data_IF_596420244980
#
_entry.id   IF_596420244980
#
_cell.length_a   1.000
_cell.length_b   1.000
_cell.length_c   1.000
_cell.angle_alpha   90.00
_cell.angle_beta   90.00
_cell.angle_gamma   90.00
#
_symmetry.space_group_name_H-M   'P 1'
#
loop_
_entity.id
_entity.type
_entity.pdbx_description
1 polymer ?
#
# COMPACT_ATOMS: atom_id res chain seq x y z
N UNK A 1 12.87 8.43 -16.55
CA UNK A 1 11.96 7.94 -14.75
C UNK A 1 10.74 8.09 -15.30
N UNK A 2 10.09 6.62 -15.38
CA UNK A 2 8.58 6.40 -15.44
C UNK A 2 8.02 7.05 -14.60
N UNK A 3 7.37 8.42 -14.63
CA UNK A 3 6.33 9.55 -14.29
C UNK A 3 5.19 8.68 -13.20
N UNK A 4 5.02 7.63 -14.34
CA UNK A 4 4.13 6.93 -13.59
C UNK A 4 4.05 6.08 -12.55
N UNK A 5 4.83 6.15 -11.94
CA UNK A 5 5.12 5.29 -10.66
C UNK A 5 5.64 6.34 -9.20
N UNK A 6 5.42 7.93 -9.56
CA UNK A 6 6.05 8.53 -8.61
C UNK A 6 4.99 8.43 -7.33
N UNK A 7 5.62 8.01 -5.97
CA UNK A 7 5.19 8.18 -4.77
C UNK A 7 4.40 9.18 -3.99
N UNK A 8 4.58 10.16 -4.48
CA UNK A 8 3.80 11.67 -3.86
C UNK A 8 3.28 11.92 -4.82
N UNK A 9 3.07 11.51 -6.16
CA UNK A 9 1.63 12.01 -6.21
C UNK A 9 0.87 10.55 -6.35
N UNK A 10 1.21 9.29 -6.26
CA UNK A 10 0.42 8.64 -5.38
C UNK A 10 -0.83 8.88 -4.70
N UNK A 11 0.15 9.12 -3.31
CA UNK A 11 -0.30 10.15 -2.43
C UNK A 11 -1.14 11.51 -2.16
N UNK A 12 -0.63 12.25 -3.02
CA UNK A 12 -1.66 13.32 -3.59
C UNK A 12 -3.35 12.97 -4.50
N UNK A 13 -2.69 11.41 -5.11
CA UNK A 13 -3.92 11.14 -5.34
C UNK A 13 -5.19 10.34 -4.77
N UNK A 14 -4.29 9.69 -3.38
CA UNK A 14 -5.18 9.47 -2.44
C UNK A 14 -5.86 10.59 -1.37
N UNK A 15 -5.06 10.96 -1.32
CA UNK A 15 -5.78 12.46 -0.37
C UNK A 15 -6.55 12.95 -1.34
N UNK A 16 -6.61 13.85 -2.30
CA UNK A 16 -7.79 14.45 -3.01
C UNK A 16 -8.94 13.10 -3.08
N UNK A 17 -8.99 11.81 -3.02
CA UNK A 17 -9.74 10.90 -2.78
C UNK A 17 -10.46 10.71 -1.23
N UNK A 18 -9.53 10.69 -0.43
CA UNK A 18 -10.10 10.65 0.89
C UNK A 18 -10.90 12.13 1.40
N UNK A 19 -10.48 13.24 0.98
CA UNK A 19 -11.18 14.87 0.66
C UNK A 19 -12.06 14.29 0.05
N UNK A 20 -12.50 13.73 -1.04
CA UNK A 20 -13.84 13.60 -1.88
C UNK A 20 -15.01 13.04 -1.18
N UNK A 21 -14.45 11.85 -0.38
CA UNK A 21 -15.16 10.63 0.61
C UNK A 21 -15.97 11.36 1.99
N UNK A 22 -15.17 12.81 2.56
CA UNK A 22 -15.23 13.58 3.68
C UNK A 22 -16.79 14.32 3.23
N UNK A 23 -16.86 14.76 1.86
CA UNK A 23 -17.88 15.78 1.39
C UNK A 23 -19.14 14.73 1.09
N UNK A 24 -18.98 13.39 1.27
CA UNK A 24 -20.18 12.38 0.36
C UNK A 24 -21.10 12.55 1.51
N UNK A 25 -22.15 12.59 1.74
CA UNK A 25 -23.21 12.45 2.64
C UNK A 25 -23.58 11.50 3.15
N UNK A 26 -23.74 10.66 1.65
CA UNK A 26 -24.19 8.73 1.80
C UNK A 26 -23.29 8.03 2.66
N UNK A 27 -21.87 8.71 3.00
CA UNK A 27 -21.01 7.89 3.74
C UNK A 27 -20.75 8.41 4.84
N UNK A 28 -21.32 9.35 5.18
CA UNK A 28 -20.74 10.05 6.71
C UNK A 28 -20.68 9.57 8.14
N UNK A 29 -21.89 8.18 7.67
CA UNK A 29 -21.84 7.78 8.98
C UNK A 29 -21.33 6.11 8.91
N UNK A 30 -20.71 5.99 8.15
CA UNK A 30 -19.80 4.85 7.55
C UNK A 30 -18.69 4.71 7.60
N UNK A 31 -17.93 3.79 8.32
CA UNK A 31 -16.56 3.20 8.57
C UNK A 31 -15.96 2.82 7.45
N UNK A 32 -15.07 3.65 6.45
CA UNK A 32 -14.41 3.62 5.22
C UNK A 32 -13.32 2.82 5.23
N UNK A 33 -13.28 1.58 4.83
CA UNK A 33 -12.11 0.54 4.34
C UNK A 33 -11.20 0.69 3.37
N UNK A 34 -10.23 0.89 3.09
CA UNK A 34 -9.67 1.39 1.42
C UNK A 34 -8.79 -0.18 1.22
N UNK A 35 -9.18 -1.05 0.41
CA UNK A 35 -7.82 -2.27 0.37
C UNK A 35 -7.44 -1.94 -0.98
N UNK A 36 -5.90 -2.16 -0.96
CA UNK A 36 -5.05 -2.19 -1.57
C UNK A 36 -4.12 -3.50 -1.88
N UNK A 37 -4.02 -3.27 -3.26
CA UNK A 37 -3.24 -4.57 -3.37
C UNK A 37 -1.76 -4.60 -2.83
N UNK A 38 -1.07 -5.40 -2.83
CA UNK A 38 0.14 -5.70 -2.20
C UNK A 38 1.21 -5.59 -4.22
N UNK A 39 0.65 -4.98 -4.55
CA UNK A 39 2.03 -4.46 -5.98
C UNK A 39 2.86 -4.16 -5.01
N UNK A 40 4.07 -4.99 -4.96
CA UNK A 40 5.34 -4.08 -4.17
C UNK A 40 5.83 -3.38 -4.07
N UNK A 41 5.08 -2.27 -4.50
CA UNK A 41 5.89 -0.57 -5.27
C UNK A 41 5.18 0.35 -4.88
N UNK A 42 5.17 1.37 -3.97
CA UNK A 42 5.11 3.12 -4.59
C UNK A 42 4.22 3.56 -3.09
N UNK A 43 4.32 2.77 -2.02
CA UNK A 43 4.15 3.38 -0.44
C UNK A 43 5.46 2.84 0.11
N UNK A 44 6.32 3.64 0.13
CA UNK A 44 7.64 3.39 0.91
C UNK A 44 7.04 2.87 2.78
N UNK A 45 7.89 1.92 2.95
CA UNK A 45 7.77 1.98 4.23
C UNK A 45 8.66 2.69 4.56
N UNK A 46 8.46 3.53 6.01
CA UNK A 46 9.39 3.83 6.70
C UNK A 46 10.55 3.05 6.98
N UNK A 47 11.45 3.33 7.25
CA UNK A 47 13.26 2.09 6.82
C UNK A 47 12.83 1.48 7.99
N UNK A 48 13.12 0.22 7.26
CA UNK A 48 13.21 -0.90 8.47
C UNK A 48 14.18 -0.77 8.90
N UNK A 49 14.02 -0.75 10.46
CA UNK A 49 15.88 -1.16 11.33
C UNK A 49 16.54 -2.76 10.17
N UNK A 50 15.81 -3.53 9.60
CA UNK A 50 16.87 -4.26 8.94
C UNK A 50 16.86 -4.06 7.81
N UNK A 51 16.55 -2.98 7.11
CA UNK A 51 16.83 -2.66 5.93
C UNK A 51 17.98 -1.76 5.41
N UNK A 52 18.70 -1.84 6.71
CA UNK A 52 20.16 -0.88 6.97
C UNK A 52 21.01 -2.14 6.84
N UNK A 53 21.26 -3.23 5.13
CA UNK A 53 21.96 -4.00 4.92
C UNK A 53 23.53 -4.15 5.61
N UNK A 54 23.69 -5.20 5.90
CA UNK A 54 24.78 -5.61 7.07
C UNK A 54 25.90 -5.89 5.82
N UNK A 55 27.09 -5.30 6.69
CA UNK A 55 28.34 -5.58 6.58
C UNK A 55 28.64 -5.81 8.18
N UNK A 56 29.32 -7.01 9.23
CA UNK A 56 30.00 -5.86 10.19
C UNK A 56 31.35 -5.65 9.28
N UNK A 57 31.90 -4.22 9.58
CA UNK A 57 33.03 -3.83 9.40
C UNK A 57 34.18 -4.82 9.15
N UNK A 58 34.90 -5.30 8.05
CA UNK A 58 35.94 -5.86 7.95
C UNK A 58 37.36 -5.19 7.80
N UNK A 59 36.95 -4.17 9.10
CA UNK A 59 38.19 -3.28 9.79
C UNK A 59 38.76 -3.20 10.88
N UNK A 60 40.25 -3.21 11.14
CA UNK A 60 40.84 -3.27 12.23
C UNK A 60 40.61 -1.93 13.05
N UNK A 61 40.84 -2.41 14.52
CA UNK A 61 40.69 -1.00 15.79
C UNK A 61 39.46 -0.73 16.26
N UNK A 62 39.45 0.22 17.38
CA UNK A 62 38.76 0.42 18.20
C UNK A 62 37.24 0.23 17.90
N UNK A 63 36.75 0.37 16.74
CA UNK A 63 35.36 0.46 16.33
C UNK A 63 34.87 -1.15 15.52
N UNK A 64 35.84 -1.84 15.77
CA UNK A 64 35.71 -3.26 15.01
C UNK A 64 34.32 -3.80 15.54
N UNK A 65 33.58 -4.14 14.49
CA UNK A 65 31.95 -4.69 15.32
C UNK A 65 30.78 -3.77 14.96
N UNK A 66 31.24 -2.43 15.14
CA UNK A 66 30.12 -1.37 15.45
C UNK A 66 29.44 -1.09 13.91
N UNK A 67 28.01 -0.77 13.87
CA UNK A 67 26.98 -0.07 12.64
C UNK A 67 27.48 0.68 12.56
N UNK A 68 28.03 1.80 12.12
CA UNK A 68 28.25 3.41 11.38
C UNK A 68 26.83 3.91 11.64
N UNK A 69 26.25 3.23 10.48
CA UNK A 69 24.89 3.71 9.98
C UNK A 69 23.80 4.19 10.70
N UNK A 70 23.40 2.62 12.03
CA UNK A 70 22.58 2.65 12.90
C UNK A 70 23.15 3.77 13.94
N UNK A 71 24.04 4.08 14.01
CA UNK A 71 24.71 4.74 15.44
C UNK A 71 24.30 6.28 15.29
N UNK A 72 25.03 7.01 13.88
CA UNK A 72 24.80 8.03 13.36
C UNK A 72 23.47 7.88 12.86
N UNK A 73 22.45 7.06 12.43
CA UNK A 73 20.96 7.50 12.66
C UNK A 73 20.37 7.94 13.96
N UNK A 74 20.49 7.21 15.21
CA UNK A 74 20.37 6.89 16.28
C UNK A 74 21.00 8.69 16.95
N UNK A 75 21.74 8.59 16.70
CA UNK A 75 22.66 10.29 17.32
C UNK A 75 21.74 11.16 16.13
N UNK A 76 21.46 11.63 14.74
CA UNK A 76 20.72 11.99 14.02
C UNK A 76 19.01 12.26 14.38
N UNK A 77 18.50 11.39 14.77
CA UNK A 77 17.38 11.40 15.44
C UNK A 77 17.33 12.03 16.91
N UNK A 78 18.39 12.53 17.65
CA UNK A 78 18.61 12.68 18.74
C UNK A 78 18.64 11.89 19.83
N UNK A 79 18.72 10.67 19.74
CA UNK A 79 18.74 9.59 20.79
C UNK A 79 19.90 9.95 21.46
N UNK A 80 19.65 9.37 23.01
CA UNK A 80 21.06 9.08 23.73
C UNK A 80 21.52 7.73 23.65
N UNK A 81 22.55 7.70 22.74
CA UNK A 81 22.92 6.21 22.81
C UNK A 81 24.12 5.77 23.87
N UNK A 82 23.79 4.57 25.11
CA UNK A 82 25.48 4.13 26.07
C UNK A 82 26.74 4.19 24.69
N UNK A 83 27.78 4.48 26.12
CA UNK A 83 28.74 3.87 25.72
C UNK A 83 29.22 2.65 24.62
N UNK A 84 28.39 1.52 25.84
CA UNK A 84 28.62 0.28 25.20
C UNK A 84 27.68 -0.12 24.85
N UNK A 85 26.87 0.22 23.50
CA UNK A 85 25.65 -0.31 23.46
C UNK A 85 25.85 -1.34 22.39
N UNK A 86 25.26 -2.63 22.95
CA UNK A 86 25.26 -3.42 21.85
C UNK A 86 24.15 -3.24 20.40
N UNK A 87 24.79 -4.11 19.17
CA UNK A 87 23.81 -4.13 17.97
C UNK A 87 22.68 -4.42 18.30
N UNK A 88 22.17 -5.30 19.11
CA UNK A 88 20.90 -5.48 19.11
C UNK A 88 20.09 -4.76 19.49
N UNK A 89 20.96 -3.81 21.07
CA UNK A 89 20.31 -2.63 21.72
C UNK A 89 19.94 -1.77 21.08
N UNK A 90 20.85 -0.79 19.89
CA UNK A 90 20.92 -0.45 19.17
C UNK A 90 19.67 -0.39 18.01
N UNK A 91 19.23 -1.45 17.70
CA UNK A 91 18.25 -1.97 16.93
C UNK A 91 17.17 -1.54 17.60
N UNK A 92 16.72 -1.82 18.79
CA UNK A 92 15.84 -1.78 19.53
C UNK A 92 15.53 -0.71 19.67
N UNK A 93 16.62 0.20 20.45
CA UNK A 93 16.08 1.90 20.65
C UNK A 93 15.87 2.68 18.96
N UNK A 94 16.44 2.15 17.95
CA UNK A 94 15.87 2.47 16.99
C UNK A 94 14.77 2.32 16.20
N UNK A 95 14.33 1.33 16.81
CA UNK A 95 13.42 0.48 16.14
C UNK A 95 11.77 0.88 17.02
N UNK A 96 12.42 1.37 18.32
CA UNK A 96 11.12 2.49 18.93
C UNK A 96 10.78 3.89 18.35
N UNK A 97 11.59 4.68 17.43
CA UNK A 97 11.44 5.69 16.93
C UNK A 97 10.26 5.62 16.00
N UNK A 98 9.50 6.59 16.04
CA UNK A 98 8.34 6.94 14.96
C UNK A 98 8.65 7.02 13.57
N UNK A 99 9.88 7.33 13.44
CA UNK A 99 10.20 6.79 11.61
C UNK A 99 10.49 5.51 11.49
N UNK A 100 10.59 4.26 12.41
CA UNK A 100 10.50 3.34 12.23
C UNK A 100 9.62 2.26 12.32
N UNK A 101 8.47 3.22 12.63
CA UNK A 101 7.13 2.07 12.58
C UNK A 101 7.09 1.72 11.43
N UNK A 102 6.24 0.30 11.51
CA UNK A 102 6.46 -0.60 10.10
C UNK A 102 4.51 0.11 9.56
N UNK A 103 4.75 1.25 9.93
CA UNK A 103 3.15 2.30 9.02
C UNK A 103 3.90 3.08 7.60
N UNK A 104 3.06 2.24 6.66
CA UNK A 104 3.12 3.21 5.54
C UNK A 104 2.72 4.45 5.72
N UNK A 105 2.86 5.25 4.86
CA UNK A 105 2.42 6.48 4.36
C UNK A 105 1.15 6.93 3.87
N UNK A 106 0.65 5.97 3.37
CA UNK A 106 -0.49 5.79 3.10
C UNK A 106 -1.49 5.63 3.83
N UNK A 107 -1.02 4.70 5.17
CA UNK A 107 -2.00 4.60 6.47
C UNK A 107 -1.93 5.52 7.44
N UNK A 108 -1.02 6.32 7.50
CA UNK A 108 -0.80 7.86 7.98
C UNK A 108 -1.99 8.46 7.52
N UNK A 109 -1.74 8.70 5.93
CA UNK A 109 -2.56 9.25 5.07
C UNK A 109 -4.35 8.84 5.91
N UNK A 110 -4.45 7.56 5.63
CA UNK A 110 -5.72 6.82 5.46
C UNK A 110 -6.35 7.64 7.16
N UNK A 111 -5.59 7.34 8.09
CA UNK A 111 -5.92 7.50 9.42
C UNK A 111 -5.76 9.04 9.63
N UNK A 112 -5.45 10.04 9.46
CA UNK A 112 -5.81 11.42 9.31
C UNK A 112 -7.39 11.79 8.94
N UNK A 113 -7.73 11.00 7.76
CA UNK A 113 -9.06 10.79 7.64
C UNK A 113 -10.15 10.15 7.88
N UNK A 114 -9.89 9.22 9.35
CA UNK A 114 -10.55 8.40 9.56
C UNK A 114 -10.67 7.02 8.45
N UNK A 115 -9.93 6.75 7.88
CA UNK A 115 -9.86 5.87 6.69
C UNK A 115 -9.34 4.64 7.46
N UNK A 116 -9.28 3.26 7.30
CA UNK A 116 -8.36 2.67 7.08
C UNK A 116 -7.85 1.79 6.23
N UNK A 117 -6.57 1.64 5.95
CA UNK A 117 -5.87 0.98 4.55
C UNK A 117 -5.87 -0.85 5.27
N UNK A 118 -5.97 -1.31 4.25
CA UNK A 118 -5.89 -2.70 4.38
C UNK A 118 -5.57 -3.24 3.25
N UNK A 119 -4.41 -3.71 3.60
CA UNK A 119 -3.29 -4.70 2.38
C UNK A 119 -4.01 -5.97 1.97
N UNK A 120 -4.35 -6.28 0.86
CA UNK A 120 -4.19 -8.00 0.28
C UNK A 120 -3.38 -8.63 0.71
N UNK A 121 -3.49 -10.05 0.94
CA UNK A 121 -2.23 -10.92 1.02
C UNK A 121 -1.28 -11.27 -0.44
N UNK A 122 -0.35 -11.26 -0.53
CA UNK A 122 0.54 -11.18 -1.41
C UNK A 122 0.25 -12.81 -2.28
N UNK A 123 -0.14 -12.69 -3.66
CA UNK A 123 -0.47 -13.72 -4.57
C UNK A 123 -1.84 -14.12 -4.49
N UNK A 124 -2.61 -13.37 -3.80
CA UNK A 124 -4.27 -13.60 -3.42
C UNK A 124 -5.36 -12.41 -4.47
N UNK A 125 -4.80 -12.66 -5.60
CA UNK A 125 -5.53 -11.30 -6.39
C UNK A 125 -7.05 -12.00 -6.29
N UNK A 126 -7.45 -13.31 -6.06
CA UNK A 126 -8.85 -13.60 -5.94
C UNK A 126 -9.59 -12.80 -4.52
N UNK A 127 -8.67 -12.30 -3.76
CA UNK A 127 -8.81 -11.27 -2.45
C UNK A 127 -9.27 -10.13 -2.92
N UNK A 128 -8.70 -9.78 -4.38
CA UNK A 128 -8.52 -8.43 -4.30
C UNK A 128 -10.03 -8.08 -5.40
N UNK A 129 -10.93 -7.12 -5.32
CA UNK A 129 -12.25 -7.22 -5.19
C UNK A 129 -11.81 -6.47 -7.21
N UNK A 130 -11.09 -5.37 -7.48
CA UNK A 130 -10.42 -4.84 -8.63
C UNK A 130 -10.13 -5.10 -9.37
N UNK A 131 -9.65 -7.01 -9.52
CA UNK A 131 -8.97 -7.93 -9.99
C UNK A 131 -10.59 -8.11 -10.96
N UNK A 132 -11.59 -8.49 -10.16
CA UNK A 132 -12.94 -8.94 -11.15
C UNK A 132 -13.69 -7.92 -11.92
N UNK A 133 -13.47 -6.74 -11.39
CA UNK A 133 -13.94 -5.89 -12.37
C UNK A 133 -13.08 -5.31 -13.61
N UNK A 134 -12.00 -5.19 -13.18
CA UNK A 134 -10.92 -5.28 -14.63
C UNK A 134 -11.16 -6.88 -15.59
N UNK A 135 -11.40 -7.57 -15.19
CA UNK A 135 -11.65 -9.08 -15.90
C UNK A 135 -12.91 -9.08 -16.53
N UNK A 136 -13.79 -8.52 -15.47
CA UNK A 136 -15.79 -7.86 -16.57
C UNK A 136 -15.57 -7.01 -17.26
N UNK A 137 -14.78 -5.88 -17.04
CA UNK A 137 -14.54 -4.72 -18.02
C UNK A 137 -13.95 -5.25 -19.82
N UNK A 138 -13.17 -6.29 -19.00
CA UNK A 138 -11.72 -6.78 -20.36
C UNK A 138 -12.65 -7.78 -21.22
N UNK A 139 -13.29 -8.16 -20.63
CA UNK A 139 -14.55 -9.55 -21.27
C UNK A 139 -15.40 -8.71 -22.10
N UNK A 140 -16.17 -7.80 -21.13
CA UNK A 140 -16.93 -6.69 -22.54
C UNK A 140 -16.42 -6.19 -23.70
N UNK A 141 -15.06 -5.49 -23.27
CA UNK A 141 -14.86 -5.08 -24.57
C UNK A 141 -13.96 -5.90 -25.48
N UNK A 142 -13.42 -7.04 -24.73
CA UNK A 142 -13.02 -7.98 -25.81
C UNK A 142 -13.98 -8.61 -26.83
N UNK A 143 -15.77 -8.56 -26.43
CA UNK A 143 -16.33 -9.16 -27.39
C UNK A 143 -16.66 -8.33 -27.87
N UNK A 144 -17.10 -7.01 -28.14
CA UNK A 144 -17.40 -5.85 -28.81
C UNK A 144 -16.62 -4.93 -29.60
N UNK A 145 -15.35 -5.27 -29.30
CA UNK A 145 -13.93 -4.74 -30.26
C UNK A 145 -14.00 -5.11 -31.29
N UNK A 146 -13.88 -4.13 -32.56
CA UNK A 146 -13.06 -4.33 -33.73
C UNK A 146 -11.74 -4.17 -33.92
N UNK A 147 -11.23 -4.20 -32.85
CA UNK A 147 -9.70 -4.10 -32.66
C UNK A 147 -8.91 -2.96 -32.52
N UNK A 148 -9.80 -1.54 -32.94
CA UNK A 148 -9.29 -0.01 -33.02
C UNK A 148 -9.40 0.19 -31.82
N UNK A 149 -8.01 1.18 -31.80
CA UNK A 149 -8.06 2.41 -30.51
C UNK A 149 -9.29 2.88 -29.88
N UNK A 150 -10.02 3.15 -31.09
CA UNK A 150 -11.30 4.23 -30.89
C UNK A 150 -12.79 3.53 -30.52
N UNK A 151 -12.78 2.11 -30.60
CA UNK A 151 -13.76 1.41 -30.48
C UNK A 151 -13.42 0.99 -29.10
N UNK A 152 -12.40 0.55 -29.02
CA UNK A 152 -11.96 0.17 -27.27
C UNK A 152 -12.24 1.45 -26.50
N UNK A 153 -12.26 2.76 -26.81
CA UNK A 153 -12.01 4.03 -25.52
C UNK A 153 -13.59 4.07 -25.51
N UNK A 154 -14.61 3.76 -26.76
CA UNK A 154 -15.54 4.10 -26.64
C UNK A 154 -16.44 2.95 -25.53
N UNK A 155 -15.95 2.06 -25.61
CA UNK A 155 -16.47 0.38 -25.30
C UNK A 155 -15.92 0.75 -23.44
N UNK A 156 -15.31 1.47 -22.87
CA UNK A 156 -15.03 1.34 -21.74
C UNK A 156 -16.35 2.15 -21.39
N UNK A 157 -16.49 3.14 -21.81
CA UNK A 157 -18.04 3.46 -21.56
C UNK A 157 -18.94 2.54 -21.36
N UNK A 158 -19.35 2.11 -22.21
CA UNK A 158 -20.25 0.97 -22.80
C UNK A 158 -20.09 -0.23 -21.40
N UNK A 159 -18.90 -0.81 -21.30
CA UNK A 159 -18.80 -1.59 -20.38
C UNK A 159 -18.79 -1.11 -18.70
N UNK A 160 -18.58 -0.39 -18.54
CA UNK A 160 -19.11 0.57 -17.48
C UNK A 160 -20.69 0.27 -17.06
N UNK A 161 -21.37 0.92 -17.77
CA UNK A 161 -22.90 1.19 -17.56
C UNK A 161 -23.42 -0.52 -17.45
N UNK A 162 -22.57 -1.19 -18.45
CA UNK A 162 -22.94 -2.56 -18.38
C UNK A 162 -22.83 -3.21 -16.77
N UNK A 163 -21.85 -3.20 -16.58
CA UNK A 163 -21.49 -3.48 -15.13
C UNK A 163 -22.51 -3.00 -13.51
N UNK A 164 -22.78 -1.34 -14.11
CA UNK A 164 -24.17 -0.78 -13.07
C UNK A 164 -25.31 -1.61 -13.36
N UNK A 165 -25.58 -1.57 -15.21
CA UNK A 165 -27.14 -2.05 -15.12
C UNK A 165 -27.30 -3.74 -14.59
N UNK A 166 -26.03 -4.81 -14.74
CA UNK A 166 -26.24 -5.99 -14.19
C UNK A 166 -25.97 -6.17 -12.43
N UNK A 167 -25.73 -5.16 -12.11
CA UNK A 167 -25.54 -5.16 -10.51
C UNK A 167 -23.97 -6.25 -10.22
N UNK A 168 -23.38 -6.17 -11.47
CA UNK A 168 -22.00 -6.87 -10.96
C UNK A 168 -21.53 -6.55 -9.85
N UNK A 169 -21.39 -5.67 -9.15
CA UNK A 169 -20.36 -4.74 -7.92
C UNK A 169 -21.36 -6.07 -6.84
N UNK A 170 -22.82 -6.17 -6.58
CA UNK A 170 -23.22 -7.21 -6.03
C UNK A 170 -22.58 -8.77 -5.99
N UNK A 171 -22.70 -9.38 -7.65
CA UNK A 171 -21.98 -10.56 -7.24
C UNK A 171 -20.39 -10.54 -7.01
N UNK A 172 -19.39 -9.50 -7.20
CA UNK A 172 -18.35 -9.17 -6.49
C UNK A 172 -18.44 -9.41 -5.20
N UNK A 173 -18.95 -8.59 -4.78
CA UNK A 173 -19.12 -8.70 -3.09
C UNK A 173 -19.48 -9.62 -2.71
N UNK A 174 -20.65 -10.44 -3.15
CA UNK A 174 -20.96 -12.21 -2.40
C UNK A 174 -19.94 -12.74 -3.18
N UNK A 175 -19.23 -12.62 -3.86
CA UNK A 175 -17.73 -13.70 -4.08
C UNK A 175 -16.34 -13.51 -3.44
N UNK A 176 -16.56 -11.82 -3.02
CA UNK A 176 -15.31 -11.78 -1.73
C UNK A 176 -15.52 -11.91 -0.88
N UNK A 177 -16.87 -11.82 -0.23
CA UNK A 177 -16.87 -12.33 1.02
C UNK A 177 -16.69 -14.52 0.85
N UNK A 178 -17.36 -14.84 0.08
CA UNK A 178 -17.19 -16.46 0.13
C UNK A 178 -15.61 -17.10 -0.14
N UNK A 179 -14.63 -16.08 -0.87
CA UNK A 179 -13.55 -16.44 -0.90
C UNK A 179 -12.88 -16.29 0.46
N UNK A 180 -13.59 -15.13 1.42
CA UNK A 180 -12.92 -15.01 2.83
C UNK A 180 -13.27 -15.91 3.39
N UNK A 181 -14.59 -16.55 3.38
CA UNK A 181 -14.69 -17.01 4.47
C UNK A 181 -13.97 -18.54 4.69
N UNK A 182 -13.82 -18.78 2.89
CA UNK A 182 -12.73 -20.69 2.34
C UNK A 182 -11.57 -20.23 3.11
N UNK A 183 -10.74 -18.97 3.22
CA UNK A 183 -9.86 -18.86 3.99
C UNK A 183 -9.73 -19.05 5.75
N UNK A 184 -10.35 -18.61 6.03
CA UNK A 184 -11.00 -18.70 7.40
C UNK A 184 -10.99 -19.90 7.63
N UNK A 185 -11.61 -21.11 7.59
CA UNK A 185 -11.99 -22.65 7.13
C UNK A 185 -10.47 -23.38 7.21
#
# INVERSE_FOLDING_TARGET
SDLYMDNELILEQFERLFQMLQFKEEYKTHTIEVLVDNARTHISKEFSVNDFGMKPGTRYGENKGKSRGLLNIALNLGLKVPLNCKLQQLKELVGQHPAFQNVTKLEKLGMQYGIQVLYVPKYHCELNPIEYYWCHMKQFVRKHNDQTFNKMVSLIGEARKNFEDRQIYLKLCRRFWTTLIAYND
#
